data_IF_238276473342
#
_entry.id   IF_238276473342
#
_cell.length_a   1.000
_cell.length_b   1.000
_cell.length_c   1.000
_cell.angle_alpha   90.00
_cell.angle_beta   90.00
_cell.angle_gamma   90.00
#
_symmetry.space_group_name_H-M   'P 1'
#
loop_
_entity.id
_entity.type
_entity.pdbx_description
1 polymer ?
#
# COMPACT_ATOMS: atom_id res chain seq x y z
N UNK A 1 -17.73 2.35 2.18
CA UNK A 1 -16.54 2.84 2.34
C UNK A 1 -15.47 2.22 1.82
N UNK A 2 -15.12 2.65 1.32
CA UNK A 2 -13.53 2.00 0.72
C UNK A 2 -12.36 1.84 2.10
N UNK A 3 -12.00 0.74 2.71
CA UNK A 3 -10.64 0.88 3.31
C UNK A 3 -9.35 -0.13 2.52
N UNK A 4 -8.45 0.38 3.19
CA UNK A 4 -6.93 -0.75 3.38
C UNK A 4 -6.57 -0.63 4.47
N UNK A 5 -6.11 -2.47 4.71
CA UNK A 5 -6.02 -2.74 6.36
C UNK A 5 -4.33 -2.92 6.43
N UNK A 6 -3.39 -2.62 6.74
CA UNK A 6 -2.24 -2.91 6.73
C UNK A 6 -1.89 -4.38 7.86
N UNK A 7 -1.32 -4.68 7.62
CA UNK A 7 -0.48 -5.84 8.21
C UNK A 7 1.12 -5.64 8.37
N UNK A 8 1.35 -6.33 9.85
CA UNK A 8 3.20 -6.24 9.74
C UNK A 8 3.68 -8.14 9.14
N UNK A 9 3.05 -8.84 8.97
CA UNK A 9 2.92 -9.76 8.15
C UNK A 9 2.55 -10.04 6.73
N UNK A 10 3.32 -11.08 6.12
CA UNK A 10 2.69 -11.45 5.11
C UNK A 10 1.57 -12.40 4.81
N UNK A 11 0.74 -12.30 3.76
CA UNK A 11 -0.31 -12.64 3.49
C UNK A 11 -1.75 -12.43 4.09
N UNK A 12 -1.47 -11.07 4.61
CA UNK A 12 -2.44 -10.18 6.05
C UNK A 12 -2.05 -11.34 7.09
N UNK A 13 -1.11 -11.58 7.32
CA UNK A 13 -1.06 -12.39 8.51
C UNK A 13 -0.20 -11.65 10.02
N UNK A 14 -0.48 -12.25 11.37
CA UNK A 14 0.04 -11.37 12.32
C UNK A 14 -0.39 -10.23 12.91
N UNK A 15 0.25 -9.41 13.26
CA UNK A 15 -0.65 -8.53 13.80
C UNK A 15 -1.09 -7.14 12.73
N UNK A 16 -2.29 -6.61 12.82
CA UNK A 16 -3.24 -5.24 12.23
C UNK A 16 -2.33 -3.91 12.57
N UNK A 17 -1.59 -3.66 12.05
CA UNK A 17 -1.21 -1.89 11.83
C UNK A 17 -1.89 -0.87 12.02
N UNK A 18 -2.92 -0.84 10.93
CA UNK A 18 -3.65 -0.15 11.09
C UNK A 18 -4.40 -0.06 9.77
N UNK A 19 -4.95 1.01 9.62
CA UNK A 19 -5.94 1.50 8.27
C UNK A 19 -6.10 3.04 7.45
N UNK A 20 -5.94 2.67 6.32
CA UNK A 20 -6.28 4.05 5.48
C UNK A 20 -8.08 3.94 4.54
N UNK A 21 -8.41 5.05 4.33
CA UNK A 21 -9.27 5.08 3.21
C UNK A 21 -9.07 5.21 2.07
N UNK A 22 -9.79 4.54 1.08
CA UNK A 22 -9.61 4.89 -0.16
C UNK A 22 -10.30 5.87 -0.77
N UNK A 23 -11.07 6.20 -0.52
CA UNK A 23 -12.49 6.88 -0.74
C UNK A 23 -11.96 9.02 -1.14
N UNK A 24 -10.36 9.06 -0.18
CA UNK A 24 -9.77 10.32 -0.47
C UNK A 24 -8.41 10.30 -0.97
N UNK A 25 -8.02 10.48 -1.60
CA UNK A 25 -6.85 11.14 -2.21
C UNK A 25 -6.14 11.72 -1.14
N UNK A 26 -4.90 11.36 -0.72
CA UNK A 26 -4.23 11.40 0.31
C UNK A 26 -3.15 10.71 0.44
N UNK A 27 -2.13 11.82 0.57
CA UNK A 27 -0.26 11.30 0.99
C UNK A 27 -0.55 11.30 2.79
N UNK A 28 0.19 10.03 3.27
CA UNK A 28 0.71 9.91 4.51
C UNK A 28 2.37 9.87 4.49
N UNK A 29 2.63 10.62 5.29
CA UNK A 29 4.35 10.32 5.50
C UNK A 29 4.20 9.61 7.28
N UNK A 30 4.89 8.02 6.93
CA UNK A 30 4.91 7.26 8.24
C UNK A 30 5.57 7.78 9.44
N UNK A 31 6.64 8.47 8.92
CA UNK A 31 7.76 8.96 10.07
C UNK A 31 7.12 10.17 11.07
N UNK A 32 5.99 10.41 10.63
CA UNK A 32 5.20 11.66 12.00
C UNK A 32 4.99 10.76 12.97
N UNK A 33 4.69 11.08 13.90
CA UNK A 33 4.62 10.79 15.27
C UNK A 33 2.80 10.13 15.17
N UNK A 34 1.89 11.50 14.34
CA UNK A 34 0.79 10.98 14.35
C UNK A 34 0.08 9.84 13.08
N UNK A 35 1.06 9.59 12.15
CA UNK A 35 0.73 8.84 11.18
C UNK A 35 -0.06 7.28 11.79
N UNK A 36 -1.24 7.16 11.12
CA UNK A 36 -2.20 6.15 10.91
C UNK A 36 -1.54 4.53 11.40
N UNK A 37 -0.40 4.24 10.28
CA UNK A 37 0.46 3.13 10.43
C UNK A 37 1.78 3.32 11.04
N UNK A 38 2.44 2.45 11.85
CA UNK A 38 3.88 2.90 11.89
C UNK A 38 4.63 2.53 10.77
N UNK A 39 5.98 3.63 10.79
CA UNK A 39 6.81 3.68 10.06
C UNK A 39 7.64 1.95 9.64
N UNK A 40 7.74 1.44 8.77
CA UNK A 40 8.57 0.25 8.41
C UNK A 40 8.20 -1.44 8.30
N UNK A 41 6.36 -1.25 9.34
CA UNK A 41 6.13 -2.36 9.69
C UNK A 41 5.32 -2.91 8.72
N UNK A 42 4.86 -1.99 7.97
CA UNK A 42 3.58 -2.98 6.52
C UNK A 42 4.21 -3.73 5.42
N UNK A 43 3.84 -5.14 5.51
CA UNK A 43 4.23 -5.67 4.61
C UNK A 43 3.35 -6.50 3.68
N UNK A 44 1.87 -6.42 3.80
CA UNK A 44 0.63 -6.68 3.40
C UNK A 44 -0.87 -5.51 4.04
N UNK A 45 -1.27 -5.82 3.16
CA UNK A 45 -2.51 -5.80 2.93
C UNK A 45 -3.85 -6.43 2.14
N UNK A 46 -4.79 -5.56 3.13
CA UNK A 46 -6.62 -6.31 2.78
C UNK A 46 -7.21 -4.92 2.26
N UNK A 47 -7.94 -5.02 0.86
CA UNK A 47 -8.49 -4.48 0.29
C UNK A 47 -9.98 -4.72 0.41
N UNK A 48 -10.62 -3.35 0.99
CA UNK A 48 -12.23 -3.72 1.55
C UNK A 48 -13.10 -2.65 0.87
N UNK A 49 -14.28 -3.25 -0.18
CA UNK A 49 -14.93 -2.68 -0.71
C UNK A 49 -14.24 -1.28 -1.88
N UNK A 50 -12.85 -1.45 -2.18
CA UNK A 50 -12.20 -0.41 -3.27
C UNK A 50 -12.64 -0.29 -4.22
N UNK A 51 -12.61 0.51 -4.99
CA UNK A 51 -13.59 0.75 -6.33
C UNK A 51 -12.41 1.37 -7.09
N UNK A 52 -12.60 0.48 -8.50
CA UNK A 52 -11.76 0.41 -9.63
C UNK A 52 -11.07 1.60 -10.03
N UNK A 53 -9.84 2.42 -10.29
CA UNK A 53 -8.99 3.06 -10.67
C UNK A 53 -8.19 3.68 -9.34
N UNK A 54 -8.73 2.99 -7.96
CA UNK A 54 -7.83 3.59 -7.26
C UNK A 54 -6.19 2.73 -6.82
N UNK A 55 -5.72 4.00 -6.82
CA UNK A 55 -4.26 3.60 -6.84
C UNK A 55 -3.37 3.70 -5.46
N UNK A 56 -2.44 2.86 -5.49
CA UNK A 56 -1.77 2.85 -3.63
C UNK A 56 -0.39 3.30 -3.95
N UNK A 57 0.46 3.97 -3.70
CA UNK A 57 1.79 3.74 -3.83
C UNK A 57 2.46 3.48 -2.50
N UNK A 58 3.16 3.08 -2.06
CA UNK A 58 4.21 2.59 -1.37
C UNK A 58 5.66 3.02 -1.24
N UNK A 59 6.11 3.75 -0.68
CA UNK A 59 7.75 4.32 -0.45
C UNK A 59 8.39 3.83 0.23
N UNK A 60 10.01 3.40 0.27
CA UNK A 60 10.37 3.34 1.39
C UNK A 60 11.22 4.71 2.21
N UNK A 61 11.00 5.65 1.56
CA UNK A 61 11.22 7.09 2.37
C UNK A 61 10.04 7.78 2.43
N UNK A 62 9.84 8.78 3.68
CA UNK A 62 9.09 9.83 3.40
C UNK A 62 9.14 10.67 2.91
N UNK A 63 10.50 10.73 2.03
CA UNK A 63 10.66 12.62 1.00
C UNK A 63 11.07 11.16 -0.28
N UNK A 64 9.93 10.36 -1.36
CA UNK A 64 10.73 9.82 -2.30
C UNK A 64 10.71 10.55 -2.89
N UNK A 65 12.85 10.10 -3.34
CA UNK A 65 13.71 11.05 -4.87
C UNK A 65 12.96 10.02 -5.66
N UNK A 66 13.15 10.58 -7.02
CA UNK A 66 12.76 9.88 -8.48
C UNK A 66 13.94 8.54 -8.94
N UNK A 67 14.66 8.22 -7.96
CA UNK A 67 15.56 7.18 -8.73
C UNK A 67 15.12 6.25 -7.21
N UNK A 68 13.95 6.46 -6.25
CA UNK A 68 13.66 5.52 -5.18
C UNK A 68 12.54 4.79 -5.41
N UNK A 69 13.24 3.39 -5.12
CA UNK A 69 11.80 2.51 -5.50
C UNK A 69 10.57 2.43 -4.73
N UNK A 70 9.70 2.15 -5.50
CA UNK A 70 8.42 1.75 -5.07
C UNK A 70 7.58 0.76 -5.24
N UNK A 71 6.05 0.14 -4.79
CA UNK A 71 5.42 -0.54 -5.05
C UNK A 71 3.64 0.79 -5.08
N UNK A 72 3.56 0.01 -6.37
CA UNK A 72 2.07 0.72 -6.77
C UNK A 72 0.93 -0.56 -6.80
N UNK A 73 -0.04 -0.17 -6.24
CA UNK A 73 -0.95 -1.36 -6.18
C UNK A 73 -2.48 -0.53 -7.10
N UNK A 74 -2.51 -0.89 -8.34
CA UNK A 74 -3.73 -0.83 -8.96
C UNK A 74 -4.40 -1.36 -8.56
N UNK A 75 -6.09 -0.40 -8.55
CA UNK A 75 -7.67 -1.85 -8.67
C UNK A 75 -8.07 -1.49 -9.86
N UNK A 76 -7.89 -2.53 -10.91
CA UNK A 76 -8.37 -2.71 -12.03
C UNK A 76 -9.91 -3.10 -11.80
N UNK A 77 -10.52 -3.18 -10.72
CA UNK A 77 -11.83 -3.83 -10.90
C UNK A 77 -12.49 -3.44 -9.22
N UNK A 78 -13.72 -3.48 -9.09
CA UNK A 78 -13.84 -3.19 -7.71
C UNK A 78 -13.55 -4.68 -6.79
N UNK A 79 -13.12 -4.47 -5.73
CA UNK A 79 -12.70 -5.54 -4.50
C UNK A 79 -13.91 -5.63 -3.69
N UNK A 80 -14.42 -6.25 -3.36
CA UNK A 80 -14.93 -6.84 -2.27
C UNK A 80 -14.32 -7.15 -0.76
N UNK A 81 -13.27 -8.17 -1.09
CA UNK A 81 -12.40 -8.34 -0.14
C UNK A 81 -11.41 -8.88 -0.66
N UNK A 82 -10.24 -8.61 -0.77
CA UNK A 82 -9.06 -9.38 -1.15
C UNK A 82 -7.64 -8.95 -0.17
N UNK A 83 -6.72 -9.82 -0.06
CA UNK A 83 -5.72 -9.95 0.34
C UNK A 83 -4.65 -9.58 -0.88
N UNK A 84 -3.57 -8.18 -0.60
CA UNK A 84 -2.18 -8.23 -1.24
C UNK A 84 -1.03 -8.56 -0.77
N UNK A 85 -0.93 -10.07 -0.59
CA UNK A 85 -0.06 -10.61 0.04
C UNK A 85 1.25 -9.92 0.60
N UNK A 86 2.26 -9.44 -0.35
CA UNK A 86 3.42 -9.11 -1.00
C UNK A 86 3.93 -7.44 -1.23
N UNK A 87 4.29 -6.50 -0.37
CA UNK A 87 4.98 -5.65 -1.08
C UNK A 87 6.08 -5.30 -1.84
N UNK A 88 6.58 -7.15 -2.01
CA UNK A 88 7.78 -6.79 -2.74
C UNK A 88 7.71 -7.89 -3.76
N UNK A 89 6.48 -8.28 -4.07
CA UNK A 89 6.14 -9.26 -4.96
C UNK A 89 5.29 -8.80 -6.44
N UNK A 90 5.72 -8.44 -7.59
CA UNK A 90 4.63 -8.27 -8.28
C UNK A 90 3.79 -9.37 -8.29
N UNK A 91 2.85 -8.93 -8.70
CA UNK A 91 1.48 -9.65 -8.94
C UNK A 91 0.23 -9.04 -9.83
N UNK A 92 -0.59 -10.22 -10.58
CA UNK A 92 -1.19 -9.01 -11.36
C UNK A 92 -2.74 -10.30 -11.50
N UNK A 93 -3.85 -9.70 -11.26
CA UNK A 93 -4.99 -10.30 -11.40
C UNK A 93 -6.43 -9.39 -12.48
N UNK A 94 -7.45 -9.92 -11.99
CA UNK A 94 -8.46 -9.66 -12.73
C UNK A 94 -9.04 -8.11 -11.91
N UNK A 95 -8.60 -8.10 -10.64
CA UNK A 95 -9.12 -7.36 -9.46
C UNK A 95 -7.80 -6.33 -9.59
N UNK A 96 -6.72 -6.46 -9.02
CA UNK A 96 -5.78 -5.90 -8.71
C UNK A 96 -4.45 -5.99 -9.40
N UNK A 97 -3.60 -5.38 -9.31
CA UNK A 97 -1.97 -5.19 -10.15
C UNK A 97 -0.96 -4.73 -9.18
N UNK A 98 -0.29 -5.46 -8.50
CA UNK A 98 0.97 -5.10 -7.78
C UNK A 98 2.05 -4.94 -8.41
N UNK A 99 2.25 -3.83 -9.02
CA UNK A 99 3.95 -3.41 -9.82
C UNK A 99 5.54 -3.01 -8.97
N UNK A 100 6.10 -3.37 -8.57
CA UNK A 100 7.54 -2.95 -8.23
C UNK A 100 8.24 -2.27 -8.71
N UNK A 101 8.02 -0.55 -8.91
CA UNK A 101 9.22 0.18 -9.30
C UNK A 101 10.51 -0.32 -8.72
N UNK A 102 11.36 -1.14 -9.48
CA UNK A 102 12.97 -0.79 -8.59
C UNK A 102 13.34 0.06 -8.82
N UNK A 103 14.04 0.79 -7.68
CA UNK A 103 15.08 2.02 -7.84
C UNK A 103 15.97 1.39 -6.41
N UNK A 104 16.84 2.84 -6.07
CA UNK A 104 17.76 2.94 -4.79
C UNK A 104 16.96 2.30 -3.66
N UNK A 105 17.18 1.61 -2.90
CA UNK A 105 17.27 1.28 -1.95
C UNK A 105 17.04 -0.65 -1.40
N UNK A 106 16.15 -0.69 -0.26
CA UNK A 106 16.01 -2.07 0.43
C UNK A 106 14.13 -2.61 -0.34
N UNK A 107 13.82 -3.32 -0.98
CA UNK A 107 12.52 -3.24 -0.68
C UNK A 107 11.67 -3.93 0.31
N UNK A 108 10.66 -3.64 0.51
CA UNK A 108 9.70 -4.08 1.91
C UNK A 108 9.78 -3.27 2.80
N UNK A 109 10.74 -1.74 3.24
CA UNK A 109 9.88 -1.29 4.08
C UNK A 109 9.32 0.00 3.58
N UNK A 110 8.23 0.26 4.01
CA UNK A 110 6.97 1.42 3.70
C UNK A 110 6.83 2.33 5.18
N UNK A 111 7.55 3.80 3.93
CA UNK A 111 8.07 4.62 5.36
C UNK A 111 6.93 5.64 4.74
N UNK A 112 5.98 5.89 3.65
CA UNK A 112 5.25 6.32 2.75
C UNK A 112 3.98 5.95 2.01
N UNK A 113 2.86 6.46 2.19
CA UNK A 113 1.86 5.99 1.28
C UNK A 113 0.88 6.64 0.59
N UNK A 114 0.29 6.92 -0.28
CA UNK A 114 -0.06 7.31 -1.27
C UNK A 114 -0.95 6.71 -2.02
N UNK A 115 -2.29 7.36 -1.43
CA UNK A 115 -3.48 6.84 -1.92
C UNK A 115 -4.15 8.43 -3.37
N UNK A 116 -4.52 7.30 -4.13
CA UNK A 116 -4.91 8.26 -5.65
C UNK A 116 -6.64 7.74 -5.04
N UNK A 117 -7.43 8.16 -5.06
CA UNK A 117 -8.63 8.16 -5.04
C UNK A 117 -9.17 7.98 -6.83
N UNK A 118 -10.32 8.12 -7.37
CA UNK A 118 -11.23 8.41 -8.02
C UNK A 118 -11.51 9.67 -7.91
#
# INVERSE_FOLDING_TARGET
MGIIRFYEGAEATQHYIGKLSSDLSQTYDLSLVSAPIPNGEALSCTLLEVRPGTKIKLFNSPTPSQDEGYTEIIVRAYVEDKCVPYFNVDSSDDQVEVQIHKGKGEAGKVSRIEVHSI
#
